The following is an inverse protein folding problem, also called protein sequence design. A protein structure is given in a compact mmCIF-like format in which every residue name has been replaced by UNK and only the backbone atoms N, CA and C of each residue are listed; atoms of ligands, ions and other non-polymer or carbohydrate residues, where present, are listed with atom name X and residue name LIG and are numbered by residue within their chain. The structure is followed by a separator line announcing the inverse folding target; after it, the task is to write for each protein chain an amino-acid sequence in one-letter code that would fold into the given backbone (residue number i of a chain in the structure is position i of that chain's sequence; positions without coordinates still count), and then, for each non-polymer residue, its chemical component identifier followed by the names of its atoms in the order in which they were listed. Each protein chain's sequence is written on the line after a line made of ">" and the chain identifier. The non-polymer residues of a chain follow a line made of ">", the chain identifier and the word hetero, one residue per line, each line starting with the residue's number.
data_IF_505719686102
#
_entry.id   IF_505719686102
#
_cell.length_a   1.000
_cell.length_b   1.000
_cell.length_c   1.000
_cell.angle_alpha   90.00
_cell.angle_beta   90.00
_cell.angle_gamma   90.00
#
_symmetry.space_group_name_H-M   'P 1'
#
loop_
_entity.id
_entity.type
_entity.pdbx_description
1 polymer ?
#
# COMPACT_ATOMS: atom_id res chain seq x y z
N UNK A 1 -33.67 -43.04 -10.86
CA UNK A 1 -33.59 -42.18 -10.78
C UNK A 1 -32.48 -41.71 -10.92
N UNK A 2 -32.54 -40.79 -12.10
CA UNK A 2 -30.72 -40.15 -13.12
C UNK A 2 -30.36 -39.30 -12.36
N UNK A 3 -29.10 -39.05 -11.41
CA UNK A 3 -28.68 -37.87 -11.08
C UNK A 3 -28.59 -37.22 -12.43
N UNK A 4 -29.20 -36.49 -12.59
CA UNK A 4 -28.83 -34.78 -13.69
C UNK A 4 -27.52 -34.30 -13.25
N UNK A 5 -26.47 -34.64 -13.70
CA UNK A 5 -25.55 -33.91 -13.69
C UNK A 5 -25.92 -32.35 -14.66
N UNK A 6 -25.88 -31.46 -13.36
CA UNK A 6 -25.91 -29.94 -13.91
C UNK A 6 -24.79 -29.48 -14.98
N UNK A 7 -26.44 -29.44 -16.56
CA UNK A 7 -25.25 -29.11 -17.25
C UNK A 7 -24.87 -27.86 -16.95
N UNK A 8 -23.85 -27.62 -17.48
CA UNK A 8 -22.99 -26.59 -17.11
C UNK A 8 -23.16 -25.51 -17.99
N UNK A 9 -24.08 -25.44 -19.13
CA UNK A 9 -24.69 -24.62 -19.65
C UNK A 9 -25.90 -24.35 -19.38
N UNK A 10 -26.62 -24.74 -18.20
CA UNK A 10 -27.91 -24.10 -17.50
C UNK A 10 -27.74 -22.25 -17.54
N UNK A 11 -28.99 -22.20 -18.33
CA UNK A 11 -28.42 -20.47 -18.25
C UNK A 11 -28.40 -19.33 -17.27
N UNK A 12 -29.18 -20.14 -16.22
CA UNK A 12 -28.95 -19.97 -14.36
C UNK A 12 -27.32 -19.88 -14.21
N UNK A 13 -27.02 -20.71 -14.81
CA UNK A 13 -25.31 -20.35 -14.69
C UNK A 13 -24.55 -18.98 -15.17
N UNK A 14 -24.50 -19.19 -16.68
CA UNK A 14 -24.07 -18.26 -17.26
C UNK A 14 -24.53 -16.51 -17.01
N UNK A 15 -25.84 -16.61 -16.29
CA UNK A 15 -26.49 -15.21 -15.65
C UNK A 15 -25.45 -15.29 -14.31
N UNK A 16 -24.95 -16.18 -13.81
CA UNK A 16 -24.54 -15.81 -12.32
C UNK A 16 -23.10 -15.59 -12.40
N UNK A 17 -21.88 -16.14 -13.78
CA UNK A 17 -21.32 -16.18 -14.32
C UNK A 17 -21.02 -14.33 -14.49
N UNK A 18 -21.56 -14.01 -15.25
CA UNK A 18 -22.24 -12.74 -15.50
C UNK A 18 -21.75 -11.64 -14.75
N UNK A 19 -22.67 -12.29 -13.98
CA UNK A 19 -22.71 -10.94 -12.17
C UNK A 19 -21.58 -11.18 -11.96
N UNK A 20 -20.88 -11.91 -11.58
CA UNK A 20 -19.63 -12.78 -10.62
C UNK A 20 -18.39 -11.53 -11.40
N UNK A 21 -18.63 -11.52 -12.77
CA UNK A 21 -17.53 -11.07 -13.45
C UNK A 21 -17.54 -9.49 -13.48
N UNK A 22 -18.69 -8.76 -13.28
CA UNK A 22 -19.26 -7.31 -13.58
C UNK A 22 -18.80 -7.38 -11.80
N UNK A 23 -18.71 -7.72 -10.99
CA UNK A 23 -18.24 -7.39 -9.55
C UNK A 23 -16.67 -7.70 -9.65
N UNK A 24 -15.59 -8.36 -10.28
CA UNK A 24 -14.79 -8.86 -10.37
C UNK A 24 -14.22 -8.06 -11.01
N UNK A 25 -14.41 -7.15 -12.01
CA UNK A 25 -14.31 -6.10 -12.83
C UNK A 25 -14.17 -4.78 -12.00
N UNK A 26 -15.24 -4.34 -11.56
CA UNK A 26 -15.39 -3.40 -10.75
C UNK A 26 -14.35 -3.76 -9.11
N UNK A 27 -14.45 -4.21 -8.71
CA UNK A 27 -13.31 -4.98 -7.72
C UNK A 27 -11.80 -4.27 -8.18
N UNK A 28 -11.44 -4.75 -9.54
CA UNK A 28 -10.18 -4.65 -9.98
C UNK A 28 -9.92 -3.30 -10.54
N UNK A 29 -11.26 -2.41 -10.65
CA UNK A 29 -11.31 -1.14 -11.37
C UNK A 29 -11.09 -0.32 -9.96
N UNK A 30 -11.45 -0.61 -8.81
CA UNK A 30 -11.03 -0.04 -7.60
C UNK A 30 -9.51 -0.25 -6.79
N UNK A 31 -9.31 -1.27 -7.41
CA UNK A 31 -7.86 -1.75 -6.77
C UNK A 31 -6.61 -0.72 -7.33
N UNK A 32 -7.02 -0.94 -8.83
CA UNK A 32 -5.98 -0.21 -9.67
C UNK A 32 -6.17 1.38 -9.59
N UNK A 33 -7.19 1.89 -9.31
CA UNK A 33 -7.42 3.59 -8.57
C UNK A 33 -6.58 3.67 -7.63
N UNK A 34 -6.81 2.66 -6.66
CA UNK A 34 -6.42 2.96 -5.07
C UNK A 34 -4.93 2.99 -5.62
N UNK A 35 -4.39 1.96 -6.41
CA UNK A 35 -3.24 1.63 -6.10
C UNK A 35 -2.22 2.94 -6.82
N UNK A 36 -3.11 3.69 -8.20
CA UNK A 36 -2.36 4.88 -8.64
C UNK A 36 -2.30 6.25 -7.55
N UNK A 37 -3.69 6.28 -6.78
CA UNK A 37 -3.85 6.82 -5.56
C UNK A 37 -2.51 6.75 -4.67
N UNK A 38 -2.50 5.55 -4.52
CA UNK A 38 -1.65 5.40 -3.24
C UNK A 38 0.00 5.32 -3.60
N UNK A 39 0.35 5.48 -5.20
CA UNK A 39 1.56 5.36 -5.56
C UNK A 39 1.86 7.05 -5.65
N UNK A 40 1.03 7.65 -6.33
CA UNK A 40 1.24 9.30 -6.04
C UNK A 40 1.51 10.30 -4.89
N UNK A 41 0.56 9.37 -3.66
CA UNK A 41 1.04 10.21 -2.40
C UNK A 41 2.04 9.55 -1.78
N UNK A 42 2.19 8.29 -1.78
CA UNK A 42 3.97 7.71 -1.51
C UNK A 42 5.18 8.60 -1.95
N UNK A 43 4.66 9.06 -3.67
CA UNK A 43 5.71 9.43 -4.55
C UNK A 43 5.67 10.94 -3.91
N UNK A 44 4.91 11.57 -4.01
CA UNK A 44 5.40 13.17 -3.27
C UNK A 44 5.64 13.07 -1.39
N UNK A 45 5.21 12.58 -0.74
CA UNK A 45 5.58 12.39 0.49
C UNK A 45 6.94 11.84 0.67
N UNK A 46 7.71 11.04 -0.86
CA UNK A 46 9.24 10.59 -0.54
C UNK A 46 9.92 11.66 -0.63
N UNK A 47 9.67 12.60 -1.83
CA UNK A 47 10.24 13.88 -2.94
C UNK A 47 9.88 14.86 -1.53
N UNK A 48 8.88 15.28 -0.55
CA UNK A 48 8.93 16.09 0.51
C UNK A 48 9.66 15.35 1.46
N UNK A 49 9.98 14.10 1.70
CA UNK A 49 11.20 13.75 3.05
C UNK A 49 12.05 14.28 2.36
N UNK A 50 12.92 13.95 1.39
CA UNK A 50 13.86 13.56 0.34
C UNK A 50 14.39 15.44 0.66
N UNK A 51 13.60 16.19 0.17
CA UNK A 51 13.82 17.74 0.43
C UNK A 51 14.08 18.25 1.39
N UNK A 52 13.09 17.92 2.40
CA UNK A 52 13.37 17.70 4.54
C UNK A 52 14.63 18.02 4.50
N UNK A 53 14.77 16.50 4.64
CA UNK A 53 16.27 16.14 4.92
C UNK A 53 17.67 16.11 4.16
N UNK A 54 17.16 16.86 3.35
CA UNK A 54 18.46 17.18 2.10
C UNK A 54 18.96 15.61 1.83
N UNK A 55 18.50 14.56 1.67
CA UNK A 55 18.83 13.24 1.12
C UNK A 55 19.10 13.52 -0.34
N UNK A 56 20.61 13.10 -0.83
CA UNK A 56 20.63 13.24 -1.91
C UNK A 56 20.40 12.34 -3.16
N UNK A 57 19.93 12.52 -4.18
CA UNK A 57 19.47 11.83 -5.65
C UNK A 57 20.48 11.23 -5.76
N UNK A 58 20.48 10.26 -5.86
CA UNK A 58 21.61 9.04 -7.43
C UNK A 58 21.50 9.21 -8.43
N UNK A 59 20.02 9.01 -8.81
CA UNK A 59 19.52 9.01 -10.61
C UNK A 59 18.31 9.29 -10.56
N UNK A 60 18.39 9.76 -12.15
CA UNK A 60 16.52 10.03 -11.64
C UNK A 60 15.89 9.52 -11.64
N UNK A 61 14.27 10.13 -11.29
CA UNK A 61 13.55 8.80 -10.93
C UNK A 61 13.29 8.31 -9.62
N UNK A 62 14.83 8.31 -9.24
CA UNK A 62 14.81 7.31 -7.87
C UNK A 62 13.49 6.84 -6.74
N UNK A 63 13.05 8.29 -6.59
CA UNK A 63 11.63 8.35 -5.88
C UNK A 63 10.39 7.39 -6.38
N UNK A 64 10.27 7.03 -7.90
CA UNK A 64 9.45 6.44 -8.43
C UNK A 64 10.38 4.76 -7.82
N UNK A 65 10.97 4.79 -8.42
CA UNK A 65 11.85 3.42 -8.93
C UNK A 65 11.46 2.55 -6.69
N UNK A 66 12.27 3.74 -6.25
CA UNK A 66 11.77 2.96 -4.67
C UNK A 66 10.17 2.75 -4.06
N UNK A 67 9.54 3.56 -4.48
CA UNK A 67 8.32 3.35 -4.33
C UNK A 67 7.29 2.30 -5.20
N UNK A 68 8.13 1.80 -6.98
CA UNK A 68 7.74 0.95 -7.34
C UNK A 68 7.89 -0.09 -6.64
N UNK A 69 9.22 -0.23 -6.47
CA UNK A 69 10.00 -1.79 -6.00
C UNK A 69 10.46 -1.97 -4.28
N UNK A 70 10.20 -0.92 -3.43
CA UNK A 70 10.27 -0.96 -2.51
C UNK A 70 9.53 -0.33 -1.77
N UNK A 71 8.48 0.00 -1.94
CA UNK A 71 7.35 0.50 -1.32
C UNK A 71 7.41 0.58 0.42
N UNK A 72 7.72 -0.47 1.12
CA UNK A 72 7.52 -0.88 2.23
C UNK A 72 8.62 -0.10 3.05
N UNK A 73 10.01 -0.07 2.47
CA UNK A 73 11.35 0.28 2.65
C UNK A 73 11.26 1.67 2.56
N UNK A 74 10.76 2.28 1.75
CA UNK A 74 10.27 3.72 1.61
C UNK A 74 8.81 4.21 3.05
N UNK A 75 8.16 3.68 3.36
CA UNK A 75 7.19 3.48 4.24
C UNK A 75 8.23 3.83 5.49
N UNK A 76 8.73 2.58 5.88
CA UNK A 76 9.65 2.24 6.88
C UNK A 76 10.74 3.36 6.93
N UNK A 77 11.55 4.07 5.94
CA UNK A 77 11.90 5.24 6.08
C UNK A 77 11.59 6.20 6.27
N UNK A 78 10.29 6.33 6.20
CA UNK A 78 9.73 7.87 6.61
C UNK A 78 9.64 7.96 7.78
N UNK A 79 8.82 6.83 8.33
CA UNK A 79 8.29 6.20 9.60
C UNK A 79 10.02 6.84 10.89
N UNK A 80 10.99 6.77 10.13
CA UNK A 80 12.14 6.51 10.82
C UNK A 80 12.34 8.37 11.06
N UNK A 81 12.02 9.32 10.58
CA UNK A 81 11.55 10.50 10.30
C UNK A 81 10.76 11.35 11.47
N UNK A 82 9.79 10.42 11.93
CA UNK A 82 8.73 10.72 12.57
C UNK A 82 9.09 11.01 14.01
N UNK A 83 10.04 10.40 14.35
CA UNK A 83 10.51 10.34 15.79
C UNK A 83 11.90 10.32 16.11
N UNK A 84 12.24 10.57 17.24
CA UNK A 84 14.14 11.03 17.86
C UNK A 84 14.23 9.53 18.46
N UNK A 85 14.94 8.76 17.29
CA UNK A 85 15.73 7.97 17.67
C UNK A 85 17.11 7.66 18.20
N UNK A 86 17.67 8.85 18.32
CA UNK A 86 18.46 9.32 19.13
C UNK A 86 18.69 9.18 20.39
N UNK A 87 17.32 9.65 21.17
CA UNK A 87 17.18 9.84 22.41
C UNK A 87 16.54 8.22 22.65
N UNK A 88 15.59 7.86 21.80
CA UNK A 88 14.49 7.10 22.33
C UNK A 88 14.31 5.89 20.97
N UNK A 89 15.13 4.54 22.10
CA UNK A 89 15.53 3.17 21.32
C UNK A 89 14.25 3.08 20.49
N UNK A 90 13.86 2.03 19.57
CA UNK A 90 12.71 1.48 18.57
C UNK A 90 12.68 0.41 19.57
N UNK A 91 10.94 0.43 19.46
CA UNK A 91 10.04 -1.14 20.55
C UNK A 91 9.72 -1.44 19.65
N UNK A 92 9.58 -3.01 18.83
CA UNK A 92 8.81 -3.47 18.55
C UNK A 92 6.96 -4.09 19.06
N UNK A 93 6.11 -3.85 18.75
CA UNK A 93 4.72 -4.05 19.10
C UNK A 93 4.08 -3.32 19.79
N UNK A 94 4.77 -1.71 19.60
CA UNK A 94 4.06 -0.73 20.66
C UNK A 94 3.74 0.00 19.04
N UNK A 95 2.57 0.95 19.52
CA UNK A 95 1.33 1.50 18.95
C UNK A 95 1.80 2.79 17.63
N UNK A 96 3.30 3.29 18.44
CA UNK A 96 3.98 4.10 17.81
C UNK A 96 5.61 3.94 16.64
N UNK A 97 6.43 3.01 17.10
CA UNK A 97 7.10 2.31 17.36
C UNK A 97 8.05 3.46 18.28
N UNK A 98 8.09 3.70 19.42
CA UNK A 98 8.54 4.31 20.31
C UNK A 98 7.84 4.15 21.79
N UNK A 99 8.70 3.94 22.83
CA UNK A 99 8.41 3.77 24.39
C UNK A 99 7.36 4.68 24.79
N UNK A 100 6.39 4.43 25.35
CA UNK A 100 5.18 5.31 26.54
C UNK A 100 5.80 6.74 26.63
N UNK A 101 6.82 6.80 27.19
CA UNK A 101 7.78 7.20 27.99
C UNK A 101 7.80 9.12 27.19
N UNK A 102 7.99 9.03 25.57
CA UNK A 102 8.29 10.22 24.99
C UNK A 102 7.26 11.08 25.17
N UNK A 103 7.92 12.22 25.17
CA UNK A 103 6.82 13.44 25.32
C UNK A 103 6.04 13.74 23.56
N UNK A 104 5.06 13.98 23.58
CA UNK A 104 3.87 13.96 22.91
C UNK A 104 4.74 14.80 20.90
N UNK A 105 5.00 13.82 20.25
CA UNK A 105 5.11 14.28 18.89
C UNK A 105 4.82 15.22 18.25
N UNK A 106 5.48 16.22 17.78
CA UNK A 106 4.91 17.48 17.19
C UNK A 106 4.51 17.14 15.98
#
# INVERSE_FOLDING_TARGET
>A
MELRADDPTSPEIADLEEEINSYQQTLHLFEYAFGIYAFVVLYRTRRAIRQRYAIPQEFCCEDAVCIACCRCCAVAQYGRHTADYERYRSVCFSTTGVPEQHPSLV
#
